data_IF_313955645637
#
_entry.id   IF_313955645637
#
_cell.length_a   1.000
_cell.length_b   1.000
_cell.length_c   1.000
_cell.angle_alpha   90.00
_cell.angle_beta   90.00
_cell.angle_gamma   90.00
#
_symmetry.space_group_name_H-M   'P 1'
#
loop_
_entity.id
_entity.type
_entity.pdbx_description
1 polymer ?
#
# COMPACT_ATOMS: atom_id res chain seq x y z
N UNK A 1 -48.92 26.25 36.77
CA UNK A 1 -47.95 25.62 36.96
C UNK A 1 -48.35 23.94 35.94
N UNK A 2 -47.34 24.57 34.98
CA UNK A 2 -47.86 23.04 33.94
C UNK A 2 -46.53 23.10 33.30
N UNK A 3 -45.80 22.05 33.00
CA UNK A 3 -44.55 21.74 32.43
C UNK A 3 -45.35 21.20 31.38
N UNK A 4 -45.17 21.45 30.31
CA UNK A 4 -45.44 20.73 28.72
C UNK A 4 -43.83 20.18 28.49
N UNK A 5 -43.29 18.98 28.39
CA UNK A 5 -42.66 17.94 28.45
C UNK A 5 -42.31 18.19 26.93
N UNK A 6 -41.64 18.49 26.11
CA UNK A 6 -40.92 19.05 24.75
C UNK A 6 -39.87 18.16 24.40
N UNK A 7 -40.11 17.11 23.84
CA UNK A 7 -39.52 16.86 22.85
C UNK A 7 -37.94 16.25 22.61
N UNK A 8 -37.39 15.58 23.30
CA UNK A 8 -35.85 14.86 23.09
C UNK A 8 -35.64 13.84 22.26
N UNK A 9 -36.79 13.65 21.28
CA UNK A 9 -36.78 12.61 20.10
C UNK A 9 -36.15 13.26 18.92
N UNK A 10 -36.05 14.40 18.49
CA UNK A 10 -35.65 14.71 16.93
C UNK A 10 -33.89 14.42 16.87
N UNK A 11 -33.24 14.37 18.03
CA UNK A 11 -31.80 13.83 17.42
C UNK A 11 -31.28 12.79 16.72
N UNK A 12 -32.04 11.78 16.35
CA UNK A 12 -32.04 10.55 15.64
C UNK A 12 -32.40 11.09 14.05
N UNK A 13 -31.45 11.80 13.41
CA UNK A 13 -32.07 11.80 11.91
C UNK A 13 -31.71 10.62 10.94
N UNK A 14 -32.70 10.31 10.41
CA UNK A 14 -32.66 9.13 9.33
C UNK A 14 -31.63 9.08 8.17
N UNK A 15 -30.77 10.44 8.61
CA UNK A 15 -29.92 10.53 7.73
C UNK A 15 -28.82 9.77 7.91
N UNK A 16 -28.03 9.62 9.07
CA UNK A 16 -27.18 8.90 9.31
C UNK A 16 -26.88 8.02 9.57
N UNK A 17 -27.91 6.96 9.67
CA UNK A 17 -28.23 5.74 9.57
C UNK A 17 -27.87 5.01 8.22
N UNK A 18 -28.79 5.64 7.16
CA UNK A 18 -28.67 5.00 5.93
C UNK A 18 -27.16 5.84 5.31
N UNK A 19 -26.71 6.61 5.66
CA UNK A 19 -25.23 6.91 5.46
C UNK A 19 -24.20 5.98 5.81
N UNK A 20 -24.27 5.06 6.93
CA UNK A 20 -23.79 4.33 7.74
C UNK A 20 -24.21 2.71 6.94
N UNK A 21 -25.14 2.83 6.52
CA UNK A 21 -25.70 1.69 6.14
C UNK A 21 -25.35 1.34 4.49
N UNK A 22 -24.74 2.68 4.01
CA UNK A 22 -25.34 2.62 2.35
C UNK A 22 -22.94 2.38 2.46
N UNK A 23 -22.48 2.58 3.26
CA UNK A 23 -20.77 2.63 3.63
C UNK A 23 -20.70 0.68 3.64
N UNK A 24 -21.46 -0.16 4.36
CA UNK A 24 -21.16 -1.28 4.75
C UNK A 24 -21.65 -1.80 3.55
N UNK A 25 -22.62 -1.79 3.10
CA UNK A 25 -23.07 -2.03 1.38
C UNK A 25 -21.84 -1.77 0.19
N UNK A 26 -20.80 -1.06 0.53
CA UNK A 26 -19.71 -1.19 -0.37
C UNK A 26 -19.25 -2.29 -0.74
N UNK A 27 -19.61 -1.87 -2.22
CA UNK A 27 -19.86 -3.54 -3.30
C UNK A 27 -18.38 -4.00 -2.95
N UNK A 28 -17.89 -5.35 -2.94
CA UNK A 28 -16.89 -6.11 -2.63
C UNK A 28 -16.20 -6.12 -4.01
N UNK A 29 -16.74 -5.80 -5.26
CA UNK A 29 -16.46 -5.44 -6.19
C UNK A 29 -15.77 -3.95 -6.95
N UNK A 30 -15.22 -3.06 -6.41
CA UNK A 30 -15.03 -1.32 -6.11
C UNK A 30 -13.72 -2.20 -6.75
N UNK A 31 -13.25 -1.63 -7.95
CA UNK A 31 -12.09 -1.64 -8.63
C UNK A 31 -10.83 -1.26 -7.37
N UNK A 32 -11.06 -0.37 -6.71
CA UNK A 32 -10.13 -0.31 -6.02
C UNK A 32 -9.88 -1.64 -4.53
N UNK A 33 -11.03 -2.01 -4.27
CA UNK A 33 -10.71 -3.03 -3.42
C UNK A 33 -10.11 -4.61 -3.90
N UNK A 34 -10.08 -4.75 -5.43
CA UNK A 34 -9.57 -5.63 -6.08
C UNK A 34 -8.01 -4.55 -6.29
N UNK A 35 -7.73 -3.67 -6.36
CA UNK A 35 -6.34 -3.10 -6.69
C UNK A 35 -5.83 -3.55 -5.03
N UNK A 36 -6.22 -3.27 -4.23
CA UNK A 36 -5.53 -3.14 -2.85
C UNK A 36 -5.30 -4.24 -2.44
N UNK A 37 -5.65 -5.77 -3.06
CA UNK A 37 -6.07 -6.89 -2.46
C UNK A 37 -4.92 -7.59 -3.72
N UNK A 38 -4.54 -7.31 -5.02
CA UNK A 38 -3.63 -7.62 -5.48
C UNK A 38 -2.24 -7.06 -5.15
N UNK A 39 -1.79 -5.78 -4.94
CA UNK A 39 -0.44 -5.31 -4.51
C UNK A 39 -0.33 -5.76 -2.69
N UNK A 40 -1.62 -5.53 -2.25
CA UNK A 40 -1.36 -6.37 -0.89
C UNK A 40 -0.73 -7.34 -0.65
N UNK A 41 -1.44 -8.76 -1.38
CA UNK A 41 -1.16 -10.40 -1.60
C UNK A 41 0.34 -10.63 -2.20
N UNK A 42 1.09 -9.57 -3.22
CA UNK A 42 2.27 -9.19 -3.82
C UNK A 42 3.08 -9.04 -2.93
N UNK A 43 3.12 -7.95 -1.90
CA UNK A 43 4.15 -7.66 -0.97
C UNK A 43 3.85 -9.21 0.34
N UNK A 44 2.70 -9.24 0.42
CA UNK A 44 2.68 -10.66 1.60
C UNK A 44 3.09 -11.56 1.03
N UNK A 45 3.28 -12.01 -0.11
CA UNK A 45 3.85 -13.30 -0.61
C UNK A 45 5.65 -13.20 -1.03
N UNK A 46 5.60 -11.91 -1.30
CA UNK A 46 7.24 -11.35 -0.82
C UNK A 46 8.02 -11.43 0.21
N UNK A 47 6.99 -11.25 1.24
CA UNK A 47 7.57 -11.04 2.59
C UNK A 47 7.48 -12.04 3.12
N UNK A 48 6.80 -13.30 2.73
CA UNK A 48 7.17 -14.63 3.53
C UNK A 48 8.10 -15.39 2.99
N UNK A 49 8.39 -14.62 1.96
CA UNK A 49 9.52 -15.16 0.87
C UNK A 49 10.86 -14.71 1.82
N UNK A 50 10.80 -13.47 1.67
CA UNK A 50 12.20 -13.09 2.61
C UNK A 50 12.42 -13.14 4.17
N UNK A 51 10.78 -13.71 4.65
CA UNK A 51 10.86 -13.99 6.35
C UNK A 51 11.29 -15.49 6.11
N UNK A 52 10.90 -16.41 5.09
CA UNK A 52 11.28 -17.79 5.93
C UNK A 52 12.40 -18.50 5.44
N UNK A 53 12.77 -17.92 3.55
CA UNK A 53 13.83 -18.38 3.16
C UNK A 53 14.55 -17.12 2.25
N UNK A 54 15.38 -16.41 3.03
CA UNK A 54 15.78 -15.41 2.63
C UNK A 54 17.19 -15.48 1.55
N UNK A 55 18.07 -16.42 2.11
CA UNK A 55 18.81 -17.02 1.27
C UNK A 55 18.52 -17.19 -0.12
N UNK A 56 17.35 -17.93 -0.19
CA UNK A 56 16.26 -18.46 -1.55
C UNK A 56 15.86 -17.69 -2.28
N UNK A 57 15.52 -16.30 -1.71
CA UNK A 57 14.72 -15.27 -2.51
C UNK A 57 16.16 -14.28 -3.18
N UNK A 58 16.81 -14.26 -2.07
CA UNK A 58 18.17 -13.72 -2.53
C UNK A 58 18.55 -13.75 -3.83
N UNK A 59 18.96 -15.46 -3.70
CA UNK A 59 19.78 -16.03 -5.29
C UNK A 59 18.88 -16.82 -6.51
N UNK A 60 17.38 -16.57 -6.06
CA UNK A 60 16.54 -17.04 -7.19
C UNK A 60 15.26 -16.09 -7.59
N UNK A 61 15.94 -14.40 -6.77
CA UNK A 61 14.67 -13.47 -7.42
C UNK A 61 14.77 -13.41 -9.08
N UNK A 62 13.92 -13.41 -9.73
CA UNK A 62 13.64 -13.72 -11.05
C UNK A 62 14.02 -12.53 -12.23
N UNK A 63 14.16 -11.53 -11.38
CA UNK A 63 15.15 -10.35 -12.38
C UNK A 63 17.05 -9.92 -11.60
N UNK A 64 17.02 -11.05 -10.11
CA UNK A 64 18.34 -10.96 -9.74
C UNK A 64 18.41 -10.05 -9.03
N UNK A 65 19.42 -9.98 -7.70
CA UNK A 65 19.75 -8.94 -7.00
C UNK A 65 20.87 -8.09 -7.61
N UNK A 66 20.61 -6.34 -7.45
CA UNK A 66 22.01 -6.04 -7.98
C UNK A 66 23.33 -5.96 -7.60
N UNK A 67 23.89 -6.93 -8.47
CA UNK A 67 25.71 -6.75 -7.68
C UNK A 67 26.32 -5.99 -7.73
N UNK A 68 26.78 -5.11 -6.65
CA UNK A 68 28.14 -6.45 -5.89
C UNK A 68 26.92 -6.26 -4.46
N UNK A 69 25.99 -6.52 -4.10
CA UNK A 69 25.43 -6.76 -3.04
C UNK A 69 26.11 -7.90 -2.18
N UNK A 70 26.64 -7.98 -1.47
CA UNK A 70 27.11 -9.18 -0.48
C UNK A 70 25.22 -9.42 0.37
N UNK A 71 25.28 -10.90 0.21
CA UNK A 71 23.99 -11.40 0.88
C UNK A 71 24.36 -10.93 2.72
N UNK A 72 22.91 -10.13 2.37
CA UNK A 72 22.70 -9.68 4.22
C UNK A 72 21.35 -10.39 4.52
N UNK A 73 21.28 -11.45 4.93
CA UNK A 73 19.95 -12.14 5.80
C UNK A 73 19.17 -11.11 6.84
N UNK A 74 19.86 -10.27 7.62
CA UNK A 74 19.21 -10.02 8.54
C UNK A 74 18.52 -7.95 7.47
N UNK A 75 18.98 -7.76 6.83
CA UNK A 75 18.66 -7.05 5.42
C UNK A 75 17.27 -6.98 5.15
N UNK A 76 17.44 -8.43 4.41
CA UNK A 76 16.46 -9.03 4.41
C UNK A 76 15.28 -9.05 4.92
N UNK A 77 15.47 -9.84 5.73
CA UNK A 77 13.96 -9.90 6.86
C UNK A 77 13.28 -8.70 7.09
N UNK A 78 14.15 -7.49 7.06
CA UNK A 78 13.84 -6.40 7.55
C UNK A 78 13.01 -5.42 6.39
N UNK A 79 13.44 -5.69 5.07
CA UNK A 79 12.42 -5.59 4.15
C UNK A 79 11.12 -6.22 4.28
N UNK A 80 11.48 -7.69 4.37
CA UNK A 80 10.21 -8.28 4.57
C UNK A 80 9.11 -8.00 5.39
N UNK A 81 9.40 -7.59 6.69
CA UNK A 81 8.42 -7.13 7.81
C UNK A 81 7.90 -5.72 6.92
N UNK A 82 8.73 -5.03 6.82
CA UNK A 82 8.40 -3.93 6.13
C UNK A 82 6.84 -4.09 4.55
N UNK A 83 7.22 -4.91 3.78
CA UNK A 83 6.69 -5.67 2.51
C UNK A 83 5.23 -6.39 3.78
N UNK A 84 5.45 -7.28 4.58
CA UNK A 84 4.60 -7.98 5.37
C UNK A 84 3.13 -6.68 6.15
N UNK A 85 4.07 -5.72 6.46
CA UNK A 85 3.22 -4.65 7.64
C UNK A 85 2.18 -4.15 6.28
N UNK A 86 2.72 -3.13 4.96
CA UNK A 86 2.26 -2.52 3.96
C UNK A 86 1.19 -3.91 3.32
N UNK A 87 1.30 -4.93 3.38
CA UNK A 87 0.38 -5.77 2.63
C UNK A 87 -0.58 -6.25 3.01
N UNK A 88 -0.63 -6.17 4.71
CA UNK A 88 -1.52 -6.66 5.77
C UNK A 88 -2.31 -5.28 5.62
N UNK A 89 -1.73 -4.15 5.83
CA UNK A 89 -2.58 -2.61 5.78
C UNK A 89 -3.22 -2.64 4.41
N UNK A 90 -2.83 -2.84 3.41
CA UNK A 90 -3.48 -3.09 2.25
C UNK A 90 -4.98 -4.14 2.30
N UNK A 91 -4.82 -5.21 2.72
CA UNK A 91 -5.88 -5.70 2.20
C UNK A 91 -6.67 -5.25 3.60
N UNK A 92 -6.33 -5.00 4.81
CA UNK A 92 -7.57 -4.29 5.56
C UNK A 92 -8.23 -2.66 5.29
N UNK A 93 -7.41 -2.08 4.22
CA UNK A 93 -7.78 -0.70 3.50
C UNK A 93 -8.69 -1.21 2.18
N UNK A 94 -8.45 -2.57 1.94
CA UNK A 94 -9.15 -3.03 0.74
C UNK A 94 -10.70 -3.27 1.43
N UNK A 95 -10.75 -3.74 2.46
CA UNK A 95 -12.40 -4.91 3.27
C UNK A 95 -12.93 -4.48 4.43
N UNK A 96 -11.63 -3.88 5.44
CA UNK A 96 -12.16 -3.79 6.76
C UNK A 96 -12.44 -2.08 7.25
N UNK A 97 -11.32 -1.42 6.37
CA UNK A 97 -10.96 -0.56 7.20
C UNK A 97 -11.22 0.61 5.92
N UNK A 98 -11.79 0.67 5.02
CA UNK A 98 -12.88 1.45 4.07
C UNK A 98 -11.87 2.62 3.61
N UNK A 99 -12.39 3.82 4.89
CA UNK A 99 -11.91 5.05 5.64
C UNK A 99 -10.58 5.38 5.49
N UNK A 100 -9.77 4.46 5.91
CA UNK A 100 -8.14 4.31 5.69
C UNK A 100 -7.33 4.06 4.53
N UNK A 101 -8.26 3.79 3.57
CA UNK A 101 -7.91 2.83 2.26
C UNK A 101 -6.93 3.82 1.89
N UNK A 102 -7.29 5.33 1.27
CA UNK A 102 -6.04 6.06 1.21
C UNK A 102 -5.07 6.40 1.65
N UNK A 103 -4.62 6.67 3.10
CA UNK A 103 -3.91 6.45 3.99
C UNK A 103 -2.86 5.46 3.59
N UNK A 104 -3.38 4.19 4.07
CA UNK A 104 -2.35 3.11 3.69
C UNK A 104 -2.21 2.55 1.84
N UNK A 105 -2.94 3.00 1.24
CA UNK A 105 -2.18 2.86 -0.16
C UNK A 105 -0.95 3.96 -0.28
N UNK A 106 -1.13 5.28 0.66
CA UNK A 106 -0.47 6.45 0.48
C UNK A 106 1.10 5.53 0.92
N UNK A 107 0.86 5.11 2.32
CA UNK A 107 1.99 5.00 3.13
C UNK A 107 2.86 3.38 1.93
N UNK A 108 1.74 2.90 1.60
CA UNK A 108 2.50 1.57 0.46
C UNK A 108 3.04 2.66 -0.60
N UNK A 109 2.68 3.66 -1.22
CA UNK A 109 3.19 4.16 -2.35
C UNK A 109 4.53 4.71 -1.92
N UNK A 110 4.34 5.70 -0.33
CA UNK A 110 5.63 6.48 -0.39
C UNK A 110 7.16 5.19 -0.09
N UNK A 111 6.36 4.35 0.34
CA UNK A 111 7.73 2.77 0.52
C UNK A 111 8.22 2.80 -0.55
N UNK A 112 7.93 2.27 -1.75
CA UNK A 112 8.47 2.07 -3.07
C UNK A 112 8.98 3.41 -3.47
N UNK A 113 8.26 4.35 -3.22
CA UNK A 113 8.79 5.86 -3.46
C UNK A 113 10.41 5.95 -3.02
N UNK A 114 10.32 5.77 -1.90
CA UNK A 114 11.67 6.25 -0.73
C UNK A 114 12.53 5.07 -1.75
N UNK A 115 12.14 3.81 -1.42
CA UNK A 115 13.26 2.67 -1.93
C UNK A 115 13.59 3.03 -3.39
N UNK A 116 13.09 3.05 -4.42
CA UNK A 116 13.74 4.02 -5.78
C UNK A 116 14.33 4.85 -5.25
N UNK A 117 14.16 5.46 -4.88
CA UNK A 117 14.89 6.95 -4.12
C UNK A 117 16.48 6.69 -4.18
N UNK A 118 16.36 5.59 -3.21
CA UNK A 118 17.89 4.84 -2.74
C UNK A 118 18.55 4.23 -3.94
N UNK A 119 17.87 3.52 -4.58
CA UNK A 119 18.61 2.84 -6.02
C UNK A 119 19.14 4.19 -6.98
N UNK A 120 18.24 5.15 -6.97
CA UNK A 120 18.77 6.12 -8.19
C UNK A 120 19.82 7.05 -7.12
N UNK A 121 20.17 6.83 -5.93
CA UNK A 121 21.12 7.48 -5.51
C UNK A 121 22.34 7.03 -5.38
N UNK A 122 22.39 5.49 -5.56
CA UNK A 122 23.24 4.66 -6.02
C UNK A 122 24.44 4.22 -6.90
N UNK A 123 22.98 4.52 -8.06
CA UNK A 123 23.91 4.58 -9.81
C UNK A 123 24.11 6.02 -9.52
N UNK A 124 23.41 7.34 -9.66
CA UNK A 124 23.87 9.08 -9.43
C UNK A 124 25.44 9.20 -8.69
N UNK A 125 25.46 8.74 -7.34
CA UNK A 125 25.94 8.45 -6.62
C UNK A 125 27.67 8.16 -7.38
N UNK A 126 27.71 7.00 -8.25
CA UNK A 126 28.77 6.31 -8.70
C UNK A 126 28.86 5.07 -7.88
N UNK A 127 28.24 4.73 -6.77
CA UNK A 127 28.54 3.62 -6.03
C UNK A 127 27.81 2.23 -6.76
N UNK A 128 27.17 2.50 -7.45
CA UNK A 128 26.67 1.43 -8.57
C UNK A 128 26.87 1.33 -9.84
N UNK A 129 27.23 0.71 -11.20
CA UNK A 129 27.62 0.70 -12.29
C UNK A 129 26.26 1.07 -12.82
N UNK A 130 25.91 1.94 -13.90
CA UNK A 130 24.73 2.25 -14.56
C UNK A 130 23.94 1.07 -14.92
N UNK A 131 24.51 0.13 -15.64
CA UNK A 131 23.46 -1.18 -16.26
C UNK A 131 22.98 -1.60 -15.15
N UNK A 132 23.17 -1.32 -13.33
CA UNK A 132 21.86 -1.56 -12.81
C UNK A 132 20.54 -1.01 -12.63
N UNK A 133 20.60 0.43 -12.89
CA UNK A 133 19.35 0.85 -13.32
C UNK A 133 18.57 -0.05 -14.32
N UNK A 134 19.06 -0.54 -15.50
CA UNK A 134 18.26 -1.16 -16.00
C UNK A 134 17.89 -2.49 -15.49
N UNK A 135 18.51 -3.46 -15.03
CA UNK A 135 18.36 -4.44 -13.83
C UNK A 135 16.88 -3.96 -12.82
N UNK A 136 17.04 -3.12 -12.24
CA UNK A 136 16.32 -2.72 -11.50
C UNK A 136 14.91 -1.95 -11.77
N UNK A 137 14.51 -1.92 -12.95
CA UNK A 137 13.57 -1.58 -13.90
C UNK A 137 12.39 -2.10 -13.31
N UNK A 138 12.49 -3.72 -13.43
CA UNK A 138 10.90 -4.61 -13.21
C UNK A 138 10.32 -4.64 -12.01
N UNK A 139 12.05 -5.13 -10.95
CA UNK A 139 11.63 -5.39 -9.61
C UNK A 139 11.42 -3.86 -8.59
N UNK A 140 11.97 -2.54 -9.04
CA UNK A 140 12.17 -1.17 -8.42
C UNK A 140 11.66 0.24 -9.13
N UNK A 141 11.99 0.28 -9.92
CA UNK A 141 11.01 1.78 -10.39
C UNK A 141 9.51 1.06 -10.99
N UNK A 142 9.38 -0.39 -11.68
CA UNK A 142 8.09 -0.04 -11.90
C UNK A 142 7.29 0.12 -10.99
N UNK A 143 7.18 -1.10 -10.12
CA UNK A 143 6.53 -0.97 -8.96
C UNK A 143 5.66 0.27 -8.28
N UNK A 144 6.90 1.06 -8.12
CA UNK A 144 6.74 2.78 -7.97
C UNK A 144 6.22 3.60 -8.80
N UNK A 145 6.46 3.52 -10.01
CA UNK A 145 5.86 4.75 -10.72
C UNK A 145 4.28 3.96 -10.62
N UNK A 146 3.92 2.68 -10.90
CA UNK A 146 2.77 2.10 -11.13
C UNK A 146 2.26 2.54 -9.59
N UNK A 147 2.27 1.98 -7.94
CA UNK A 147 1.77 3.10 -7.40
C UNK A 147 1.59 4.09 -7.06
N UNK A 148 2.20 5.02 -7.45
CA UNK A 148 2.32 6.47 -7.72
C UNK A 148 1.21 6.68 -8.16
N UNK A 149 1.13 6.40 -9.92
CA UNK A 149 0.03 6.87 -10.62
C UNK A 149 -0.81 6.38 -10.34
N UNK A 150 -1.43 5.35 -9.23
CA UNK A 150 -2.31 5.12 -8.99
C UNK A 150 -2.87 5.68 -7.73
N UNK A 151 -1.93 6.11 -7.03
CA UNK A 151 -2.39 7.10 -5.48
C UNK A 151 -2.93 8.13 -6.05
N UNK A 152 -2.29 8.76 -7.15
CA UNK A 152 -2.60 10.05 -7.48
C UNK A 152 -4.37 9.62 -8.06
N UNK A 153 -4.45 8.95 -8.90
CA UNK A 153 -6.07 8.63 -9.68
C UNK A 153 -6.43 8.37 -7.96
N UNK A 154 -6.18 7.82 -6.97
CA UNK A 154 -7.66 7.41 -5.92
C UNK A 154 -7.14 8.97 -4.84
N UNK A 155 -6.57 9.68 -4.66
CA UNK A 155 -6.42 11.31 -3.80
C UNK A 155 -7.73 11.75 -4.90
N UNK A 156 -7.41 12.10 -6.15
CA UNK A 156 -8.32 13.07 -7.02
C UNK A 156 -9.22 12.53 -7.05
N UNK A 157 -9.80 10.96 -6.73
CA UNK A 157 -11.28 10.70 -6.69
C UNK A 157 -11.83 11.41 -5.28
N UNK A 158 -11.08 10.62 -4.20
CA UNK A 158 -11.09 11.51 -3.18
C UNK A 158 -11.94 12.84 -2.79
N UNK A 159 -11.05 13.54 -3.22
CA UNK A 159 -11.02 15.07 -3.07
C UNK A 159 -12.36 15.40 -3.65
N UNK A 160 -12.73 15.24 -4.99
CA UNK A 160 -13.92 15.20 -5.89
C UNK A 160 -15.24 14.58 -4.95
N UNK A 161 -15.26 13.61 -3.77
CA UNK A 161 -16.37 13.30 -3.60
C UNK A 161 -16.52 13.59 -1.77
N UNK A 162 -15.43 14.83 -1.55
CA UNK A 162 -15.73 15.59 -0.31
C UNK A 162 -16.22 17.29 -0.56
N UNK A 163 -15.80 17.27 -1.66
CA UNK A 163 -16.97 18.41 -2.77
C UNK A 163 -18.30 18.27 -2.73
#
# INVERSE_FOLDING_TARGET
>A
MNRRSLSDQSLFSPTRTNRVAKIKSGNLHDRWTVICYVIGLINILSAVWMLIAPEHWYYNLPVGVPEPSPLNIHFIRDIGCTFLVLGFGLLAGGFYFIEFRLPLFTMNTLFYMFHMSVHIHEVVSGRLRMGIFWNDLPSIYLPAVVTLGLNIILIRKHVTLSV
#
